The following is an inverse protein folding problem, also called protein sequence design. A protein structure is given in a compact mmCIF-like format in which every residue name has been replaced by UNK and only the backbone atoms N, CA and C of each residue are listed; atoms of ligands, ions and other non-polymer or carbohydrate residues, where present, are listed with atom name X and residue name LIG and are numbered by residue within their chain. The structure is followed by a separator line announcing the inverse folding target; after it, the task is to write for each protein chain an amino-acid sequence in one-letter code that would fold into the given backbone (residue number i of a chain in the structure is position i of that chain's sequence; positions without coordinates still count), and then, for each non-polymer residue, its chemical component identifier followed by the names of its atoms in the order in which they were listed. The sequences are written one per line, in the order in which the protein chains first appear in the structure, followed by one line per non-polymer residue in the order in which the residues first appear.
data_IF_392582949084
#
_entry.id   IF_392582949084
#
_cell.length_a   1.000
_cell.length_b   1.000
_cell.length_c   1.000
_cell.angle_alpha   90.00
_cell.angle_beta   90.00
_cell.angle_gamma   90.00
#
_symmetry.space_group_name_H-M   'P 1'
#
loop_
_entity.id
_entity.type
_entity.pdbx_description
1 polymer ?
#
# COMPACT_ATOMS: atom_id res chain seq x y z
N UNK A 1 0.98 -18.81 5.38
CA UNK A 1 -0.03 -18.14 4.03
C UNK A 1 1.41 -17.05 3.32
N UNK A 2 1.41 -17.92 1.75
CA UNK A 2 2.02 -16.84 0.99
C UNK A 2 1.44 -16.07 -0.38
N UNK A 3 1.44 -14.86 -0.13
CA UNK A 3 0.36 -14.36 -0.44
C UNK A 3 1.93 -13.52 -1.59
N UNK A 4 1.65 -14.35 -2.96
CA UNK A 4 2.50 -13.81 -3.69
C UNK A 4 2.45 -12.33 -4.75
N UNK A 5 3.04 -11.81 -4.97
CA UNK A 5 2.48 -10.14 -5.21
C UNK A 5 3.23 -10.39 -6.75
N UNK A 6 2.55 -11.06 -7.78
CA UNK A 6 2.80 -10.92 -9.54
C UNK A 6 1.88 -10.15 -9.65
N UNK A 7 2.58 -9.44 -10.96
CA UNK A 7 1.51 -8.18 -12.00
C UNK A 7 1.84 -8.63 -12.92
N UNK A 8 1.24 -7.82 -13.62
CA UNK A 8 1.30 -8.13 -15.42
C UNK A 8 0.93 -9.61 -15.77
N UNK A 9 0.74 -9.99 -17.73
CA UNK A 9 1.03 -10.79 -18.15
C UNK A 9 -1.10 -11.31 -18.07
N UNK A 10 -1.86 -12.60 -18.74
CA UNK A 10 -3.19 -12.22 -19.01
C UNK A 10 -3.54 -12.81 -17.60
N UNK A 11 -4.97 -12.71 -16.99
CA UNK A 11 -5.64 -13.33 -16.33
C UNK A 11 -5.14 -14.66 -16.27
N UNK A 12 -5.11 -15.38 -17.34
CA UNK A 12 -5.37 -16.74 -17.40
C UNK A 12 -3.98 -17.17 -16.52
N UNK A 13 -2.99 -16.64 -17.66
CA UNK A 13 -1.53 -17.06 -16.67
C UNK A 13 -0.98 -16.41 -15.31
N UNK A 14 -1.61 -15.22 -14.96
CA UNK A 14 -1.23 -14.94 -13.44
C UNK A 14 -2.40 -15.50 -12.39
N UNK A 15 -3.22 -15.89 -12.75
CA UNK A 15 -4.10 -16.74 -12.00
C UNK A 15 -3.54 -18.35 -11.76
N UNK A 16 -2.88 -18.61 -12.77
CA UNK A 16 -2.44 -20.18 -12.54
C UNK A 16 -1.36 -20.22 -11.74
N UNK A 17 -0.27 -18.96 -12.05
CA UNK A 17 0.59 -18.64 -11.10
C UNK A 17 0.36 -18.45 -9.59
N UNK A 18 -0.64 -17.80 -9.45
CA UNK A 18 -0.89 -17.39 -8.07
C UNK A 18 -1.00 -18.47 -7.15
N UNK A 19 -2.30 -19.77 -8.08
CA UNK A 19 -1.93 -20.56 -7.64
C UNK A 19 -1.39 -21.98 -6.95
N UNK A 20 -0.73 -21.69 -7.92
CA UNK A 20 0.86 -22.61 -7.77
C UNK A 20 1.40 -22.02 -6.86
N UNK A 21 2.00 -20.67 -6.62
CA UNK A 21 2.92 -20.04 -5.40
C UNK A 21 2.00 -20.63 -4.23
N UNK A 22 0.39 -20.07 -4.26
CA UNK A 22 -0.14 -20.03 -2.94
C UNK A 22 -0.44 -21.75 -2.10
N UNK A 23 -0.37 -22.53 -3.16
CA UNK A 23 0.70 -23.98 -2.57
C UNK A 23 1.42 -24.22 -2.37
N UNK A 24 1.84 -25.19 -1.29
CA UNK A 24 3.25 -25.07 -0.17
C UNK A 24 4.38 -25.75 -1.53
N UNK A 25 4.16 -25.33 -2.87
CA UNK A 25 5.42 -25.53 -3.83
C UNK A 25 6.65 -24.66 -3.92
N UNK A 26 7.47 -25.10 -3.03
CA UNK A 26 8.76 -24.48 -3.24
C UNK A 26 9.39 -23.16 -4.38
N UNK A 27 8.83 -23.84 -5.59
CA UNK A 27 9.45 -23.37 -6.77
C UNK A 27 8.41 -23.24 -7.98
N UNK A 28 8.61 -22.27 -8.75
CA UNK A 28 7.88 -22.17 -9.83
C UNK A 28 8.57 -22.99 -11.37
N UNK A 29 7.48 -23.60 -12.08
CA UNK A 29 8.85 -24.37 -13.11
C UNK A 29 8.99 -23.57 -14.09
N UNK A 30 10.44 -23.35 -14.71
CA UNK A 30 10.38 -22.49 -16.29
C UNK A 30 9.90 -22.78 -16.96
N UNK A 31 8.83 -23.65 -17.55
CA UNK A 31 8.20 -23.65 -18.78
C UNK A 31 6.77 -22.81 -18.26
N UNK A 32 6.12 -22.84 -17.26
CA UNK A 32 5.28 -22.13 -16.22
C UNK A 32 5.86 -20.28 -16.44
N UNK A 33 7.00 -20.11 -16.03
CA UNK A 33 7.42 -18.77 -15.95
C UNK A 33 7.17 -18.20 -17.34
N UNK A 34 8.07 -18.95 -18.20
CA UNK A 34 8.10 -18.47 -19.74
C UNK A 34 6.69 -18.44 -20.30
N UNK A 35 5.86 -18.90 -20.34
CA UNK A 35 4.36 -19.49 -20.80
C UNK A 35 4.13 -17.43 -20.16
N UNK A 36 4.02 -17.17 -18.82
CA UNK A 36 3.69 -16.02 -18.49
C UNK A 36 4.30 -15.21 -19.10
N UNK A 37 5.62 -15.13 -19.20
CA UNK A 37 6.50 -14.18 -19.13
C UNK A 37 6.01 -13.64 -20.82
N UNK A 38 5.57 -14.29 -21.86
CA UNK A 38 5.36 -14.22 -23.21
C UNK A 38 4.40 -13.66 -22.84
N UNK A 39 3.39 -13.71 -22.12
CA UNK A 39 2.02 -12.42 -21.80
C UNK A 39 2.40 -11.15 -21.62
N UNK A 40 3.03 -11.23 -20.96
CA UNK A 40 3.58 -9.61 -21.16
C UNK A 40 3.51 -8.53 -22.29
N UNK A 41 3.89 -8.74 -23.14
CA UNK A 41 3.94 -7.59 -23.87
C UNK A 41 2.71 -6.97 -24.09
N UNK A 42 1.63 -8.43 -24.60
CA UNK A 42 0.47 -8.42 -24.42
C UNK A 42 -0.72 -7.40 -22.62
N UNK A 43 -0.26 -7.78 -21.67
CA UNK A 43 -0.82 -6.84 -20.79
C UNK A 43 0.19 -7.21 -19.94
N UNK A 44 0.57 -5.70 -19.85
CA UNK A 44 1.75 -5.04 -18.97
C UNK A 44 0.78 -4.55 -18.20
N UNK A 45 2.06 -4.46 -16.88
CA UNK A 45 1.70 -3.79 -15.50
C UNK A 45 2.07 -2.94 -15.91
N UNK A 46 1.66 -1.84 -14.91
CA UNK A 46 3.05 -0.44 -14.62
C UNK A 46 3.29 -0.78 -13.20
N UNK A 47 4.86 -1.36 -13.13
CA UNK A 47 5.53 -1.63 -11.71
C UNK A 47 6.40 -0.23 -10.82
N UNK A 48 6.07 0.81 -12.04
CA UNK A 48 7.19 1.65 -11.55
C UNK A 48 6.30 2.88 -11.57
N UNK A 49 5.68 3.91 -11.05
CA UNK A 49 4.93 5.16 -11.19
C UNK A 49 5.66 5.96 -10.64
N UNK A 50 5.96 7.81 -11.15
CA UNK A 50 5.67 8.67 -10.53
C UNK A 50 4.68 9.24 -10.16
N UNK A 51 4.46 10.13 -9.06
CA UNK A 51 3.04 10.24 -8.94
C UNK A 51 2.80 12.32 -8.83
N UNK A 52 2.27 12.62 -9.53
CA UNK A 52 1.63 14.08 -9.19
C UNK A 52 0.56 14.08 -8.79
N UNK A 53 0.15 15.61 -8.51
CA UNK A 53 -0.93 15.72 -7.65
C UNK A 53 -2.01 15.64 -8.70
N UNK A 54 -2.64 15.02 -8.52
CA UNK A 54 -4.53 14.77 -9.51
C UNK A 54 -4.79 16.44 -9.97
N UNK A 55 -4.99 17.20 -8.94
CA UNK A 55 -5.27 18.96 -9.42
C UNK A 55 -4.53 19.58 -10.21
N UNK A 56 -3.39 18.69 -11.23
CA UNK A 56 -2.83 19.28 -11.98
C UNK A 56 -3.61 19.11 -13.27
N UNK A 57 -4.34 18.09 -13.52
CA UNK A 57 -5.08 17.95 -14.43
C UNK A 57 -6.34 18.51 -14.58
N UNK A 58 -6.43 19.52 -13.87
CA UNK A 58 -7.66 19.96 -14.10
C UNK A 58 -7.30 20.97 -15.45
N UNK A 59 -8.63 20.98 -16.26
CA UNK A 59 -8.18 21.83 -17.61
C UNK A 59 -8.44 23.35 -17.58
N UNK A 60 -7.33 23.89 -18.13
CA UNK A 60 -7.64 25.27 -17.96
C UNK A 60 -8.88 26.39 -18.80
N UNK A 61 -9.37 24.94 -19.74
CA UNK A 61 -10.38 25.84 -20.66
C UNK A 61 -11.84 25.81 -19.75
N UNK A 62 -12.11 25.41 -18.10
CA UNK A 62 -13.32 25.26 -18.20
C UNK A 62 -13.67 26.37 -17.29
N UNK A 63 -14.97 26.81 -16.92
CA UNK A 63 -15.12 27.50 -15.52
C UNK A 63 -14.61 27.59 -14.45
N UNK A 64 -13.90 28.38 -13.81
CA UNK A 64 -13.38 28.52 -12.53
C UNK A 64 -12.20 27.48 -11.99
N UNK A 65 -11.75 27.26 -12.84
CA UNK A 65 -10.57 25.99 -13.67
C UNK A 65 -9.64 26.33 -12.30
N UNK A 66 -9.09 27.46 -11.90
CA UNK A 66 -8.16 28.13 -11.35
C UNK A 66 -8.43 27.47 -9.48
N UNK A 67 -9.75 28.15 -9.55
CA UNK A 67 -10.57 28.38 -7.98
C UNK A 67 -10.70 26.48 -7.57
N UNK A 68 -11.22 25.85 -8.57
CA UNK A 68 -11.05 24.46 -8.84
C UNK A 68 -10.44 23.51 -8.02
N UNK A 69 -9.27 24.11 -9.06
CA UNK A 69 -7.64 23.54 -8.60
C UNK A 69 -7.35 23.48 -6.86
N UNK A 70 -7.43 24.61 -6.49
CA UNK A 70 -7.17 25.20 -5.26
C UNK A 70 -7.89 24.59 -4.40
N UNK A 71 -9.27 24.54 -4.63
CA UNK A 71 -10.14 23.48 -3.74
C UNK A 71 -9.91 22.34 -3.66
N UNK A 72 -9.91 21.65 -4.69
CA UNK A 72 -9.19 20.41 -5.10
C UNK A 72 -7.63 19.91 -3.96
N UNK A 73 -7.03 20.84 -4.05
CA UNK A 73 -5.81 20.75 -3.26
C UNK A 73 -6.24 20.75 -1.91
N UNK A 74 -6.77 21.87 -1.32
CA UNK A 74 -7.40 21.34 0.34
C UNK A 74 -7.95 20.36 0.68
N UNK A 75 -8.98 20.22 -0.27
CA UNK A 75 -9.54 18.83 -0.40
C UNK A 75 -9.05 17.43 -0.02
N UNK A 76 -7.97 17.48 -1.13
CA UNK A 76 -6.55 16.23 -0.58
C UNK A 76 -6.02 16.75 0.57
N UNK A 77 -5.75 17.36 1.19
CA UNK A 77 -5.09 17.72 2.20
C UNK A 77 -6.08 17.53 3.43
N UNK A 78 -7.20 17.66 3.71
CA UNK A 78 -8.20 17.59 4.65
C UNK A 78 -8.69 15.84 4.28
N UNK A 79 -8.43 15.03 3.35
CA UNK A 79 -8.31 13.81 3.24
C UNK A 79 -7.70 12.53 3.81
N UNK A 80 -6.36 13.57 3.76
CA UNK A 80 -5.17 12.96 3.86
C UNK A 80 -4.71 12.89 5.62
N UNK A 81 -5.49 13.77 5.66
CA UNK A 81 -5.39 14.21 7.56
C UNK A 81 -6.46 13.15 7.91
N UNK A 82 -7.54 13.47 7.37
CA UNK A 82 -8.99 12.42 7.83
C UNK A 82 -8.48 10.92 7.97
N UNK A 83 -7.92 10.62 7.22
CA UNK A 83 -7.48 9.29 6.46
C UNK A 83 -5.92 8.95 7.07
N UNK A 84 -5.30 9.58 7.66
CA UNK A 84 -3.81 9.38 8.47
C UNK A 84 -3.29 8.23 9.45
N UNK A 85 -2.83 7.40 9.04
CA UNK A 85 -2.37 5.65 9.97
C UNK A 85 -2.13 6.74 11.71
N UNK A 86 -1.77 7.87 11.20
CA UNK A 86 -0.97 8.36 13.14
C UNK A 86 -2.31 8.78 13.91
N UNK A 87 -3.48 8.56 13.47
CA UNK A 87 -4.67 8.09 14.39
C UNK A 87 -5.13 7.03 14.77
N UNK A 88 -4.10 6.07 14.63
CA UNK A 88 -4.19 4.51 14.74
C UNK A 88 -3.49 4.26 16.33
N UNK A 89 -3.90 3.43 16.93
CA UNK A 89 -2.53 2.73 17.84
C UNK A 89 -1.42 2.12 17.27
N UNK A 90 -0.17 1.94 17.47
CA UNK A 90 0.79 1.54 17.20
C UNK A 90 0.81 -0.05 17.17
N UNK A 91 1.43 -0.86 15.69
CA UNK A 91 0.98 -2.38 15.85
C UNK A 91 2.55 -3.05 17.12
N UNK A 92 2.16 -4.05 17.57
CA UNK A 92 3.56 -4.79 18.23
C UNK A 92 4.36 -5.05 17.14
N UNK A 93 5.86 -5.54 17.48
CA UNK A 93 6.59 -6.61 16.80
C UNK A 93 6.99 -5.87 15.01
N UNK A 94 6.84 -4.47 14.87
CA UNK A 94 7.57 -4.50 13.79
C UNK A 94 6.19 -4.18 12.59
N UNK A 95 5.09 -4.57 13.36
CA UNK A 95 3.91 -4.44 12.27
C UNK A 95 3.53 -3.24 12.01
N UNK A 96 3.47 -3.37 10.59
CA UNK A 96 3.03 -1.57 10.18
C UNK A 96 1.82 -1.38 10.31
N UNK A 97 0.96 -0.33 10.82
CA UNK A 97 -0.34 0.31 10.76
C UNK A 97 -1.02 0.64 9.58
N UNK A 98 -2.14 -0.06 9.28
CA UNK A 98 -2.54 0.45 7.60
C UNK A 98 -4.03 0.83 8.23
N UNK A 99 -4.80 1.79 7.38
CA UNK A 99 -5.98 2.35 7.73
C UNK A 99 -6.79 2.02 6.52
N UNK A 100 -7.53 1.20 6.37
CA UNK A 100 -9.00 0.36 5.54
C UNK A 100 -10.33 0.85 6.12
N UNK A 101 -10.95 1.49 4.94
CA UNK A 101 -12.07 1.81 5.10
C UNK A 101 -12.21 2.56 6.74
N UNK A 102 -11.79 3.46 6.81
CA UNK A 102 -11.72 3.81 8.21
C UNK A 102 -11.71 3.17 9.78
N UNK A 103 -11.07 1.86 9.57
CA UNK A 103 -10.50 0.93 10.28
C UNK A 103 -8.94 0.98 11.01
N UNK A 104 -8.46 0.91 11.68
CA UNK A 104 -7.13 0.82 11.75
C UNK A 104 -6.91 -1.16 11.59
N UNK A 105 -5.95 -1.46 10.92
CA UNK A 105 -5.61 -2.59 10.82
C UNK A 105 -4.15 -2.96 11.01
N UNK A 106 -3.39 -4.68 11.29
CA UNK A 106 -1.70 -4.08 11.22
C UNK A 106 -1.59 -5.48 10.28
N UNK A 107 -0.58 -4.69 9.38
CA UNK A 107 0.21 -5.84 8.92
C UNK A 107 1.24 -6.41 9.45
N UNK A 108 1.04 -7.76 10.05
CA UNK A 108 2.21 -8.37 10.51
C UNK A 108 3.06 -8.60 9.85
N UNK A 109 4.64 -9.20 10.48
CA UNK A 109 5.96 -9.43 9.80
C UNK A 109 5.97 -10.67 9.91
N UNK A 110 6.35 -11.54 9.14
CA UNK A 110 6.03 -12.99 9.09
C UNK A 110 6.18 -14.06 10.24
N UNK A 111 6.79 -13.25 11.40
CA UNK A 111 7.30 -14.10 12.36
C UNK A 111 6.56 -13.95 13.84
N UNK A 112 4.56 -12.86 13.48
CA UNK A 112 3.76 -12.58 14.21
C UNK A 112 2.63 -12.59 13.56
N UNK A 113 1.96 -12.95 14.27
CA UNK A 113 -0.19 -12.83 14.05
C UNK A 113 -0.87 -12.09 14.81
N UNK A 114 -2.15 -12.79 14.62
CA UNK A 114 -3.21 -11.87 15.58
C UNK A 114 -3.58 -10.53 15.41
N UNK A 115 -4.27 -9.69 15.58
CA UNK A 115 -5.08 -8.38 15.51
C UNK A 115 -3.95 -7.46 15.40
N UNK A 116 -3.33 -7.26 16.60
CA UNK A 116 -2.22 -6.62 16.71
C UNK A 116 -0.47 -6.69 16.18
N UNK A 117 -0.46 -8.38 15.51
CA UNK A 117 0.76 -9.34 15.49
C UNK A 117 1.25 -8.86 17.15
N UNK A 118 0.34 -9.81 18.09
CA UNK A 118 0.76 -10.10 18.80
C UNK A 118 1.37 -11.26 19.52
N UNK A 119 0.88 -12.37 18.71
CA UNK A 119 1.23 -13.75 18.50
C UNK A 119 2.27 -14.18 17.67
N UNK A 120 3.34 -14.85 18.40
CA UNK A 120 4.40 -15.54 17.45
C UNK A 120 4.16 -16.97 16.56
N UNK A 121 4.45 -16.52 15.22
CA UNK A 121 3.69 -17.91 14.75
C UNK A 121 4.83 -19.32 14.87
N UNK A 122 6.06 -19.23 15.57
CA UNK A 122 6.66 -20.40 16.31
C UNK A 122 8.27 -20.78 15.16
N UNK A 123 9.07 -21.43 15.86
CA UNK A 123 10.27 -21.69 15.61
C UNK A 123 11.61 -20.84 14.91
N UNK A 124 11.16 -19.13 14.48
CA UNK A 124 12.39 -18.53 14.63
C UNK A 124 12.06 -16.80 14.57
N UNK A 125 12.30 -16.71 16.48
CA UNK A 125 11.98 -15.59 16.96
C UNK A 125 13.17 -14.68 16.18
N UNK A 126 12.94 -14.25 14.91
CA UNK A 126 14.19 -13.02 14.75
C UNK A 126 14.44 -11.91 15.73
N UNK A 127 15.64 -12.11 16.43
CA UNK A 127 15.73 -11.35 17.42
C UNK A 127 16.14 -9.99 16.99
N UNK A 128 15.52 -9.01 15.77
CA UNK A 128 15.51 -7.71 15.65
C UNK A 128 14.12 -7.47 15.93
N UNK A 129 12.93 -7.71 16.88
CA UNK A 129 11.75 -6.88 16.88
C UNK A 129 12.33 -5.00 17.21
N UNK A 130 13.05 -4.51 16.20
CA UNK A 130 13.35 -3.17 16.53
C UNK A 130 12.05 -2.59 15.89
N UNK A 131 11.60 -1.34 17.06
CA UNK A 131 9.87 -0.99 16.90
C UNK A 131 10.06 0.53 16.01
N UNK A 132 10.06 0.76 14.67
CA UNK A 132 9.94 1.99 14.53
C UNK A 132 9.48 2.91 14.99
N UNK A 133 10.25 4.15 15.07
CA UNK A 133 9.17 5.77 15.45
C UNK A 133 8.52 5.86 14.44
N UNK A 134 6.80 6.45 14.97
CA UNK A 134 5.88 6.69 13.56
C UNK A 134 5.31 8.46 14.16
N UNK A 135 5.26 8.94 12.87
CA UNK A 135 4.88 10.39 12.96
C UNK A 135 3.61 10.47 13.60
N UNK A 136 3.68 11.09 15.09
CA UNK A 136 1.95 11.72 15.45
C UNK A 136 1.31 12.52 14.29
N UNK A 137 -0.09 12.74 14.90
CA UNK A 137 -0.71 13.46 14.04
C UNK A 137 0.02 15.02 13.91
N UNK A 138 -0.45 15.50 12.77
CA UNK A 138 -0.31 16.99 12.85
C UNK A 138 -1.16 18.13 13.40
N UNK A 139 -0.49 18.67 14.24
CA UNK A 139 -1.34 19.94 15.41
C UNK A 139 -2.40 20.64 14.16
N UNK A 140 -3.30 21.73 14.96
CA UNK A 140 -4.24 22.61 14.06
C UNK A 140 -3.09 23.33 13.10
N UNK A 141 -3.83 23.62 12.25
CA UNK A 141 -2.97 24.66 11.38
C UNK A 141 -2.81 26.42 12.16
N UNK A 142 -1.78 27.15 11.63
CA UNK A 142 -1.51 28.21 12.21
C UNK A 142 -2.31 29.02 11.92
N UNK A 143 -3.23 30.12 12.69
CA UNK A 143 -3.36 31.54 12.32
C UNK A 143 -2.93 32.39 11.03
N UNK A 144 -2.15 31.66 10.56
CA UNK A 144 -1.55 32.36 9.21
C UNK A 144 -1.11 33.83 9.40
N UNK A 145 -0.31 33.88 10.05
CA UNK A 145 0.35 35.19 10.92
C UNK A 145 1.41 36.15 9.80
N UNK A 146 2.22 34.60 8.90
CA UNK A 146 3.44 35.51 8.19
C UNK A 146 3.34 34.37 6.81
N UNK A 147 2.14 33.76 6.85
CA UNK A 147 2.44 32.82 5.97
C UNK A 147 2.60 31.32 6.56
#
# INVERSE_FOLDING_TARGET
DVVSVIQGGTTASLTNLNEMLSSDVNSVDVEQYVKWAATLPQAPAVIKQEMAPISELIPLNIPDSRIKKVNLDRAVEDYMAEYSVCKCKPCLHGGTVILIQGKCECTCTPYYKGEACEIPTLNSIAADTAIHGSWSCWSNWSTCQQG
#
